data_IF_370139278913
#
_entry.id   IF_370139278913
#
_cell.length_a   1.000
_cell.length_b   1.000
_cell.length_c   1.000
_cell.angle_alpha   90.00
_cell.angle_beta   90.00
_cell.angle_gamma   90.00
#
_symmetry.space_group_name_H-M   'P 1'
#
loop_
_entity.id
_entity.type
_entity.pdbx_description
1 polymer ?
#
# COMPACT_ATOMS: atom_id res chain seq x y z
N UNK A 1 -22.59 -10.85 0.80
CA UNK A 1 -24.13 -10.31 1.62
C UNK A 1 -23.90 -9.48 2.55
N UNK A 2 -24.25 -8.23 2.82
CA UNK A 2 -24.18 -7.81 4.34
C UNK A 2 -24.65 -8.12 5.68
N UNK A 3 -25.41 -8.90 5.67
CA UNK A 3 -25.57 -9.85 6.65
C UNK A 3 -25.27 -10.72 7.30
N UNK A 4 -24.50 -11.20 6.49
CA UNK A 4 -23.43 -12.64 6.89
C UNK A 4 -22.46 -12.60 7.61
N UNK A 5 -22.47 -12.82 9.10
CA UNK A 5 -21.25 -12.25 9.79
C UNK A 5 -19.89 -13.64 8.82
N UNK A 6 -19.18 -13.03 9.59
CA UNK A 6 -18.08 -14.28 9.14
C UNK A 6 -17.06 -14.33 9.88
N UNK A 7 -16.79 -15.68 10.52
CA UNK A 7 -16.19 -15.27 11.93
C UNK A 7 -14.84 -15.33 11.88
N UNK A 8 -14.28 -15.71 10.89
CA UNK A 8 -12.74 -16.22 10.94
C UNK A 8 -12.29 -14.30 11.09
N UNK A 9 -12.49 -13.35 9.75
CA UNK A 9 -11.72 -12.05 9.98
C UNK A 9 -13.11 -11.29 9.55
N UNK A 10 -13.09 -9.90 10.11
CA UNK A 10 -14.40 -8.55 9.77
C UNK A 10 -13.99 -8.33 8.26
N UNK A 11 -12.84 -8.54 7.63
CA UNK A 11 -12.88 -8.00 6.31
C UNK A 11 -13.42 -9.34 4.98
N UNK A 12 -14.26 -9.69 5.59
CA UNK A 12 -14.42 -11.28 4.32
C UNK A 12 -15.85 -10.97 3.73
N UNK A 13 -15.57 -12.11 2.36
CA UNK A 13 -16.36 -11.94 1.58
C UNK A 13 -17.12 -13.24 0.64
N UNK A 14 -17.99 -13.44 0.74
CA UNK A 14 -19.34 -14.42 0.36
C UNK A 14 -18.99 -14.55 -0.98
N UNK A 15 -18.83 -15.36 -1.82
CA UNK A 15 -18.90 -15.74 -3.51
C UNK A 15 -19.64 -16.81 -3.28
N UNK A 16 -21.14 -16.39 -4.33
CA UNK A 16 -21.87 -17.97 -4.47
C UNK A 16 -21.68 -18.32 -6.00
N UNK A 17 -21.23 -19.13 -6.64
CA UNK A 17 -21.78 -19.35 -8.26
C UNK A 17 -22.87 -19.90 -8.14
N UNK A 18 -24.42 -19.11 -8.98
CA UNK A 18 -25.04 -19.53 -9.23
C UNK A 18 -25.38 -20.20 -10.59
N UNK A 19 -26.00 -21.45 -10.96
CA UNK A 19 -26.55 -22.20 -11.84
C UNK A 19 -28.47 -22.28 -11.76
N UNK A 20 -29.55 -21.53 -12.46
CA UNK A 20 -30.62 -22.06 -13.16
C UNK A 20 -31.36 -21.48 -11.44
N UNK A 21 -30.45 -20.51 -10.76
CA UNK A 21 -30.84 -20.08 -9.59
C UNK A 21 -30.48 -20.77 -8.15
N UNK A 22 -29.74 -22.26 -8.51
CA UNK A 22 -29.30 -22.98 -7.50
C UNK A 22 -27.79 -22.36 -6.94
N UNK A 23 -27.24 -22.82 -6.31
CA UNK A 23 -26.11 -22.12 -5.56
C UNK A 23 -24.83 -23.42 -6.16
N UNK A 24 -24.31 -23.38 -6.64
CA UNK A 24 -23.21 -25.11 -7.20
C UNK A 24 -21.63 -24.71 -6.86
N UNK A 25 -21.42 -23.44 -6.19
CA UNK A 25 -20.51 -23.42 -5.94
C UNK A 25 -20.35 -22.19 -4.74
N UNK A 26 -19.10 -22.35 -3.75
CA UNK A 26 -19.22 -21.11 -2.63
C UNK A 26 -18.11 -20.72 -2.15
N UNK A 27 -17.21 -19.50 -2.48
CA UNK A 27 -15.77 -19.14 -1.40
C UNK A 27 -16.36 -18.45 -0.82
N UNK A 28 -15.32 -18.45 0.73
CA UNK A 28 -15.36 -17.36 1.14
C UNK A 28 -13.96 -17.11 1.21
N UNK A 29 -13.47 -15.65 1.24
CA UNK A 29 -12.23 -15.02 0.66
C UNK A 29 -12.09 -13.82 1.87
N UNK A 30 -11.10 -13.52 2.50
CA UNK A 30 -10.68 -12.61 3.75
C UNK A 30 -9.36 -11.50 3.46
N UNK A 31 -9.83 -10.70 3.34
CA UNK A 31 -8.41 -9.62 3.12
C UNK A 31 -8.20 -9.18 4.67
N UNK A 32 -6.75 -9.66 5.07
CA UNK A 32 -5.81 -9.85 6.38
C UNK A 32 -5.16 -8.73 6.36
N UNK A 33 -5.04 -7.79 5.29
CA UNK A 33 -4.52 -6.67 5.28
C UNK A 33 -2.63 -6.99 4.25
N UNK A 34 -2.26 -6.02 4.30
CA UNK A 34 -0.91 -5.79 2.97
C UNK A 34 -1.49 -5.95 1.45
N UNK A 35 -2.30 -6.52 1.38
CA UNK A 35 -2.68 -6.90 0.25
C UNK A 35 -2.60 -8.40 0.05
N UNK A 36 -3.01 -9.11 1.10
CA UNK A 36 -2.78 -10.36 1.46
C UNK A 36 -4.36 -11.21 1.02
N UNK A 37 -4.76 -12.04 0.79
CA UNK A 37 -6.13 -12.84 0.81
C UNK A 37 -5.71 -14.13 1.56
N UNK A 38 -6.66 -14.02 2.64
CA UNK A 38 -6.73 -15.65 3.34
C UNK A 38 -7.77 -16.52 2.82
N UNK A 39 -8.09 -17.71 3.17
CA UNK A 39 -9.51 -18.78 3.62
C UNK A 39 -9.15 -19.44 5.05
N UNK A 40 -10.47 -19.99 4.91
CA UNK A 40 -10.64 -20.88 6.05
C UNK A 40 -8.96 -21.66 6.58
N UNK A 41 -9.12 -22.28 4.96
CA UNK A 41 -7.72 -23.48 5.20
C UNK A 41 -6.58 -22.96 5.03
N UNK A 42 -6.09 -21.18 4.63
CA UNK A 42 -5.24 -20.78 4.68
C UNK A 42 -4.41 -21.06 5.86
N UNK A 43 -3.72 -21.77 5.92
CA UNK A 43 -2.52 -21.98 7.18
C UNK A 43 -2.12 -20.39 6.88
N UNK A 44 -1.33 -19.74 8.15
CA UNK A 44 -0.16 -19.16 8.42
C UNK A 44 1.13 -19.60 8.42
N UNK A 45 1.39 -19.62 6.85
CA UNK A 45 2.89 -19.77 6.66
C UNK A 45 3.63 -18.40 7.32
N UNK A 46 3.88 -19.14 8.47
CA UNK A 46 4.81 -18.10 8.89
C UNK A 46 6.44 -18.81 8.51
N UNK A 47 6.37 -17.62 7.65
CA UNK A 47 7.72 -17.75 6.93
C UNK A 47 9.03 -16.43 8.24
N UNK A 48 8.71 -16.95 9.15
CA UNK A 48 9.65 -16.32 10.14
C UNK A 48 10.87 -15.81 9.91
N UNK A 49 11.61 -15.16 8.53
CA UNK A 49 12.17 -14.74 8.23
C UNK A 49 13.41 -13.78 9.27
N UNK A 50 12.00 -13.03 9.67
CA UNK A 50 12.70 -12.17 10.73
C UNK A 50 12.67 -12.93 12.28
N UNK A 51 13.55 -13.03 13.23
CA UNK A 51 13.77 -13.54 14.25
C UNK A 51 12.65 -12.59 15.34
N UNK A 52 13.27 -11.63 15.18
CA UNK A 52 12.61 -10.52 16.24
C UNK A 52 11.57 -9.97 15.64
N UNK A 53 10.35 -10.03 16.06
CA UNK A 53 9.39 -8.69 16.26
C UNK A 53 8.83 -7.90 16.54
N UNK A 54 9.69 -7.00 17.02
CA UNK A 54 9.18 -5.90 18.40
C UNK A 54 10.44 -4.67 17.71
N UNK A 55 10.18 -3.60 17.70
CA UNK A 55 11.26 -2.90 16.98
C UNK A 55 12.54 -2.76 17.79
N UNK A 56 11.92 -2.03 19.16
CA UNK A 56 13.13 -1.95 20.25
C UNK A 56 13.70 -3.51 20.34
N UNK A 57 13.43 -4.44 20.28
CA UNK A 57 14.43 -5.60 20.39
C UNK A 57 15.50 -5.23 19.04
N UNK A 58 14.60 -5.40 17.67
CA UNK A 58 15.64 -5.11 16.80
C UNK A 58 17.02 -3.62 17.09
N UNK A 59 16.10 -2.66 17.81
CA UNK A 59 17.28 -1.82 18.30
C UNK A 59 18.23 -2.36 19.18
N UNK A 60 18.12 -3.21 19.67
CA UNK A 60 19.49 -3.41 20.88
C UNK A 60 20.12 -4.27 20.20
N UNK A 61 19.47 -4.95 19.01
CA UNK A 61 20.59 -5.71 18.76
C UNK A 61 21.85 -4.96 17.56
N UNK A 62 21.08 -4.00 16.78
CA UNK A 62 21.39 -3.28 16.64
C UNK A 62 22.60 -2.25 16.54
N UNK A 63 22.24 -2.17 18.29
CA UNK A 63 23.64 -1.61 18.97
C UNK A 63 24.39 -2.13 19.32
N UNK A 64 24.34 -3.69 20.19
CA UNK A 64 25.20 -4.51 20.35
C UNK A 64 26.24 -5.14 18.88
N UNK A 65 25.52 -5.38 17.63
CA UNK A 65 26.05 -6.02 16.82
C UNK A 65 27.10 -4.77 16.11
N UNK A 66 26.51 -3.10 16.43
CA UNK A 66 27.15 -2.16 15.47
C UNK A 66 26.73 -2.17 13.96
N UNK A 67 25.11 -3.11 13.68
CA UNK A 67 25.01 -2.54 12.30
C UNK A 67 23.45 -1.79 12.54
N UNK A 68 23.34 -1.33 11.15
CA UNK A 68 22.14 -0.59 10.53
C UNK A 68 20.51 -1.60 10.66
N UNK A 69 19.49 -0.56 10.61
CA UNK A 69 18.62 -1.42 10.33
C UNK A 69 18.62 -2.40 8.77
N UNK A 70 19.35 -1.24 7.69
CA UNK A 70 19.56 -2.04 6.67
C UNK A 70 20.34 -3.25 6.78
N UNK A 71 20.98 -3.42 7.30
CA UNK A 71 22.27 -4.42 7.60
C UNK A 71 21.33 -5.53 8.44
N UNK A 72 20.58 -5.20 8.75
CA UNK A 72 19.77 -6.38 9.81
C UNK A 72 18.64 -7.32 8.69
N UNK A 73 18.42 -6.03 7.96
CA UNK A 73 17.02 -6.64 6.90
C UNK A 73 18.11 -7.16 6.15
N UNK A 74 19.02 -6.79 5.53
CA UNK A 74 19.97 -7.84 4.12
C UNK A 74 20.75 -9.05 4.96
N UNK A 75 20.97 -9.45 6.34
CA UNK A 75 21.10 -10.28 6.82
C UNK A 75 20.20 -11.55 6.77
N UNK A 76 18.56 -10.75 7.00
CA UNK A 76 17.64 -12.20 7.12
C UNK A 76 16.87 -12.22 6.40
N UNK A 77 16.92 -11.21 4.97
CA UNK A 77 16.75 -11.08 3.31
C UNK A 77 17.41 -11.99 2.52
N UNK A 78 18.63 -11.82 2.94
CA UNK A 78 19.97 -11.87 1.99
C UNK A 78 19.66 -10.62 0.83
N UNK A 79 20.74 -10.83 -0.01
CA UNK A 79 21.24 -9.51 -0.62
C UNK A 79 20.32 -9.33 -2.46
N UNK A 80 19.41 -10.98 -2.35
CA UNK A 80 18.11 -10.37 -3.08
C UNK A 80 17.06 -9.19 -2.70
N UNK A 81 16.97 -8.78 -1.53
CA UNK A 81 16.35 -7.71 -1.61
C UNK A 81 16.32 -6.28 -1.98
N UNK A 82 17.68 -6.01 -2.01
CA UNK A 82 17.63 -4.73 -2.94
C UNK A 82 17.23 -4.56 -4.48
N UNK A 83 17.47 -6.00 -4.97
CA UNK A 83 16.82 -6.05 -6.40
C UNK A 83 14.90 -5.45 -6.14
N UNK A 84 14.54 -6.10 -5.49
CA UNK A 84 12.84 -6.54 -4.52
C UNK A 84 12.93 -4.70 -4.53
N UNK A 85 13.40 -4.70 -3.52
CA UNK A 85 13.27 -2.97 -3.18
C UNK A 85 13.17 -1.72 -4.21
N UNK A 86 14.11 -1.89 -5.19
CA UNK A 86 14.25 -1.38 -6.31
C UNK A 86 13.17 -1.60 -7.07
N UNK A 87 12.42 -2.82 -7.34
CA UNK A 87 11.32 -2.25 -8.10
C UNK A 87 9.67 -1.49 -7.35
N UNK A 88 9.75 -1.72 -5.66
CA UNK A 88 9.07 -1.69 -4.98
C UNK A 88 9.15 0.25 -5.60
N UNK A 89 10.62 0.85 -5.63
CA UNK A 89 10.56 2.07 -5.30
C UNK A 89 10.39 2.18 -7.01
N UNK A 90 10.35 2.03 -8.02
CA UNK A 90 10.12 1.78 -9.12
C UNK A 90 8.31 2.36 -9.53
N UNK A 91 7.89 1.18 -8.89
CA UNK A 91 6.54 1.45 -9.22
C UNK A 91 5.86 2.44 -8.21
N UNK A 92 6.18 2.54 -6.97
CA UNK A 92 6.39 3.82 -6.46
C UNK A 92 6.42 5.43 -6.91
N UNK A 93 7.36 5.84 -7.83
CA UNK A 93 7.70 7.02 -8.66
C UNK A 93 6.36 6.88 -9.55
N UNK A 94 6.03 5.37 -10.65
CA UNK A 94 5.42 5.19 -11.75
C UNK A 94 3.92 5.85 -11.34
N UNK A 95 3.62 5.62 -9.97
CA UNK A 95 2.11 5.72 -8.88
C UNK A 95 1.92 7.00 -9.03
N UNK A 96 2.73 7.74 -8.39
CA UNK A 96 3.03 9.48 -8.31
C UNK A 96 2.85 10.07 -9.43
N UNK A 97 3.83 9.54 -11.33
CA UNK A 97 3.42 10.03 -12.40
C UNK A 97 2.70 10.13 -12.77
N UNK A 98 1.60 8.94 -12.74
CA UNK A 98 0.33 8.42 -13.67
C UNK A 98 -0.13 9.32 -12.67
N UNK A 99 -0.58 9.22 -11.80
CA UNK A 99 -1.30 10.43 -10.76
C UNK A 99 -1.21 11.50 -11.26
N UNK A 100 -0.47 12.23 -10.93
CA UNK A 100 -0.24 13.62 -11.63
C UNK A 100 -0.37 14.48 -12.69
N UNK A 101 -0.62 12.99 -13.62
CA UNK A 101 -1.06 13.32 -15.04
C UNK A 101 -2.38 12.95 -15.57
N UNK A 102 -2.95 12.62 -14.42
CA UNK A 102 -4.37 11.77 -15.01
C UNK A 102 -5.26 13.58 -14.31
N UNK A 103 -6.69 13.19 -14.90
CA UNK A 103 -7.07 14.54 -14.41
C UNK A 103 -8.75 13.66 -14.55
N UNK A 104 -9.86 14.27 -14.03
CA UNK A 104 -11.18 13.67 -14.45
C UNK A 104 -11.51 13.37 -12.83
N UNK A 105 -12.27 12.23 -13.34
CA UNK A 105 -13.25 12.05 -12.14
C UNK A 105 -13.40 10.92 -11.37
N UNK A 106 -12.94 10.33 -10.02
CA UNK A 106 -12.57 9.03 -9.69
C UNK A 106 -13.83 8.22 -9.99
N UNK A 107 -13.75 6.84 -10.10
CA UNK A 107 -15.01 6.12 -9.80
C UNK A 107 -15.94 5.95 -8.58
N UNK A 108 -16.88 5.79 -8.96
CA UNK A 108 -17.74 5.83 -8.18
C UNK A 108 -19.37 6.88 -8.14
N UNK A 109 -20.29 6.55 -7.06
CA UNK A 109 -21.33 7.18 -7.44
C UNK A 109 -21.47 8.54 -6.45
N UNK A 110 -20.31 9.10 -6.09
CA UNK A 110 -20.19 10.20 -5.68
C UNK A 110 -20.03 11.41 -6.34
N UNK A 111 -19.03 11.24 -7.24
CA UNK A 111 -18.43 12.08 -8.36
C UNK A 111 -16.90 12.56 -7.93
N UNK A 112 -16.31 12.89 -7.37
CA UNK A 112 -14.71 12.56 -6.89
C UNK A 112 -14.41 13.42 -8.02
N UNK A 113 -13.49 14.80 -7.88
CA UNK A 113 -12.54 15.21 -8.63
C UNK A 113 -11.60 14.79 -8.37
N UNK A 114 -10.40 13.90 -9.11
CA UNK A 114 -8.94 14.42 -9.12
C UNK A 114 -8.26 15.51 -8.31
N UNK A 115 -7.70 15.96 -7.77
CA UNK A 115 -6.65 16.92 -6.98
C UNK A 115 -5.56 16.98 -7.29
N UNK A 116 -4.86 16.04 -7.89
CA UNK A 116 -3.05 15.95 -8.25
C UNK A 116 -2.27 16.88 -8.56
N UNK A 117 -2.99 16.70 -9.97
CA UNK A 117 -2.37 17.57 -10.80
C UNK A 117 -2.30 19.12 -10.29
N UNK A 118 -3.80 19.24 -9.84
CA UNK A 118 -4.32 20.89 -9.84
C UNK A 118 -3.54 21.11 -8.50
N UNK A 119 -2.79 20.06 -7.83
CA UNK A 119 -2.35 21.27 -6.06
C UNK A 119 -0.88 20.68 -6.56
N UNK A 120 -0.23 20.05 -7.33
CA UNK A 120 1.44 19.79 -8.17
C UNK A 120 1.10 21.62 -8.63
N UNK A 121 0.75 22.02 -9.40
CA UNK A 121 0.59 23.14 -9.86
C UNK A 121 0.69 24.10 -9.47
N UNK A 122 -0.06 24.56 -8.31
CA UNK A 122 -0.40 25.46 -7.18
C UNK A 122 1.06 25.20 -6.57
N UNK A 123 1.48 24.26 -6.13
CA UNK A 123 2.82 23.91 -5.39
C UNK A 123 3.93 25.06 -6.05
N UNK A 124 3.72 24.92 -7.53
CA UNK A 124 4.75 25.60 -7.84
C UNK A 124 4.96 26.89 -7.86
N UNK A 125 3.85 27.70 -7.73
CA UNK A 125 3.46 29.15 -7.19
C UNK A 125 3.78 29.57 -5.53
N UNK A 126 4.42 28.56 -4.86
CA UNK A 126 4.63 29.24 -3.53
C UNK A 126 6.19 28.69 -3.57
N UNK A 127 7.05 29.18 -2.73
CA UNK A 127 8.50 29.16 -2.59
C UNK A 127 8.69 28.80 -0.73
N UNK A 128 10.08 28.51 -0.87
CA UNK A 128 10.38 27.84 0.66
C UNK A 128 9.45 26.37 1.36
N UNK A 129 9.01 26.30 2.35
CA UNK A 129 8.22 25.06 2.80
C UNK A 129 6.70 25.12 2.53
N UNK A 130 6.19 25.89 1.66
CA UNK A 130 4.98 25.92 1.50
C UNK A 130 5.25 25.00 -0.25
N UNK A 131 6.25 25.55 -1.08
CA UNK A 131 6.49 24.56 -2.01
C UNK A 131 6.82 23.00 -1.64
N UNK A 132 7.21 22.88 -0.71
CA UNK A 132 7.54 21.46 -0.10
C UNK A 132 6.48 20.71 0.21
N UNK A 133 5.94 21.36 1.49
CA UNK A 133 4.57 20.64 1.58
C UNK A 133 3.65 20.82 0.24
N UNK A 134 3.18 21.61 -0.25
CA UNK A 134 2.54 21.27 -1.92
C UNK A 134 2.61 20.40 -2.55
N UNK A 135 3.66 20.08 -2.86
CA UNK A 135 4.54 19.10 -3.61
C UNK A 135 4.04 17.48 -2.73
N UNK A 136 4.37 17.64 -1.77
CA UNK A 136 4.25 16.40 -1.30
C UNK A 136 2.86 15.93 -0.86
N UNK A 137 2.14 17.19 -0.41
CA UNK A 137 0.09 17.07 -0.58
C UNK A 137 0.08 15.89 -2.08
N UNK A 138 0.24 17.16 -3.12
CA UNK A 138 0.04 16.55 -4.76
C UNK A 138 0.63 14.85 -4.88
N UNK A 139 1.66 14.31 -4.42
CA UNK A 139 2.16 12.99 -4.66
C UNK A 139 1.22 12.39 -3.91
N UNK A 140 1.07 12.40 -2.52
CA UNK A 140 0.50 12.00 -1.87
C UNK A 140 -1.37 11.46 -2.11
N UNK A 141 -1.44 12.97 -3.11
CA UNK A 141 -2.93 12.55 -3.92
C UNK A 141 -2.58 11.60 -4.47
N UNK A 142 -1.81 11.67 -5.75
CA UNK A 142 -2.00 11.39 -6.78
C UNK A 142 -1.69 9.59 -6.42
N UNK A 143 -1.29 8.91 -5.68
CA UNK A 143 -1.00 7.74 -5.43
C UNK A 143 -2.44 7.54 -5.06
N UNK A 144 -3.00 8.03 -3.87
CA UNK A 144 -4.28 7.77 -3.62
C UNK A 144 -5.90 7.67 -4.35
N UNK A 145 -5.69 8.64 -5.73
CA UNK A 145 -6.09 8.71 -6.63
C UNK A 145 -6.28 7.69 -7.81
N UNK A 146 -4.77 7.31 -7.74
CA UNK A 146 -4.76 5.98 -8.09
C UNK A 146 -4.84 4.92 -8.05
N UNK A 147 -4.67 4.90 -6.99
CA UNK A 147 -5.29 3.70 -5.93
C UNK A 147 -7.01 3.33 -6.03
N UNK A 148 -7.73 4.11 -5.93
CA UNK A 148 -9.52 4.70 -6.02
C UNK A 148 -9.63 4.42 -7.37
N UNK A 149 -8.43 4.48 -8.60
CA UNK A 149 -8.92 4.19 -9.82
C UNK A 149 -8.61 2.77 -10.16
N UNK A 150 -8.27 1.80 -9.14
CA UNK A 150 -8.21 0.41 -9.34
C UNK A 150 -6.14 0.37 -10.49
N UNK A 151 -5.45 2.00 -9.90
CA UNK A 151 -4.14 1.94 -10.38
C UNK A 151 -3.27 1.12 -10.12
N UNK A 152 -2.51 0.39 -10.09
CA UNK A 152 -1.12 -0.09 -9.80
C UNK A 152 -0.24 0.88 -8.45
N UNK A 153 -0.53 0.00 -7.47
CA UNK A 153 0.35 0.70 -6.36
C UNK A 153 1.07 -0.17 -5.59
N UNK A 154 2.22 0.26 -5.18
CA UNK A 154 2.29 -0.56 -3.48
C UNK A 154 1.64 -0.43 -2.74
N UNK A 155 1.09 -1.54 -1.88
CA UNK A 155 0.27 -2.09 -0.98
C UNK A 155 1.28 -1.37 0.83
N UNK A 156 0.51 -0.62 1.16
CA UNK A 156 1.12 -0.40 2.41
C UNK A 156 -0.14 -0.95 3.30
N UNK A 157 -0.10 -1.35 4.71
CA UNK A 157 -1.19 -1.92 5.94
C UNK A 157 -2.31 -1.02 5.62
N UNK A 158 -2.33 0.37 5.14
CA UNK A 158 -3.38 1.15 4.71
C UNK A 158 -3.43 2.06 4.03
N UNK A 159 -4.46 2.33 2.98
CA UNK A 159 -4.94 3.08 1.51
C UNK A 159 -3.94 4.45 2.13
N UNK A 160 -4.08 4.62 3.36
CA UNK A 160 -3.22 6.40 4.28
C UNK A 160 -1.73 6.12 3.54
N UNK A 161 -0.99 4.83 4.18
CA UNK A 161 0.26 4.85 4.10
C UNK A 161 0.82 4.18 2.45
N UNK A 162 0.11 3.93 1.56
CA UNK A 162 0.63 4.00 0.39
C UNK A 162 0.60 4.82 -0.17
N UNK A 163 -0.03 6.05 -0.21
CA UNK A 163 0.01 7.34 -0.49
C UNK A 163 1.09 8.20 0.12
N UNK A 164 1.28 8.49 1.63
CA UNK A 164 2.12 8.93 2.61
C UNK A 164 3.60 8.46 1.80
N UNK A 165 3.92 7.33 2.04
CA UNK A 165 5.24 6.68 2.08
C UNK A 165 5.80 7.10 0.78
N UNK A 166 5.44 7.16 -0.22
CA UNK A 166 5.47 7.07 -1.43
C UNK A 166 6.13 8.87 -1.91
N UNK A 167 5.31 9.62 -1.22
CA UNK A 167 5.04 11.06 -1.52
C UNK A 167 6.38 11.51 -0.70
N UNK A 168 6.69 10.86 0.65
CA UNK A 168 7.64 11.43 1.07
C UNK A 168 9.38 11.22 0.81
N UNK A 169 9.26 10.05 0.34
CA UNK A 169 10.23 9.47 -0.55
C UNK A 169 10.83 9.99 -1.80
N UNK A 170 9.43 10.24 -2.35
CA UNK A 170 9.63 11.03 -3.89
C UNK A 170 10.34 12.36 -3.98
N UNK A 171 9.92 12.83 -2.70
CA UNK A 171 10.30 14.52 -2.53
C UNK A 171 11.83 14.31 -1.93
N UNK A 172 12.19 13.54 -1.07
CA UNK A 172 13.43 13.80 -0.60
C UNK A 172 14.59 12.96 -1.74
N UNK A 173 14.21 12.29 -2.49
CA UNK A 173 15.14 11.67 -3.82
C UNK A 173 15.17 12.84 -4.53
#
# INVERSE_FOLDING_TARGET
RPEVFLPFHPNGMLFEALSEGEVKDCWTIYSVGGGALANEETKHMENDIYPLTAIAEILELCRTDGCSFWEYVERCEGPKIWDYLKEVWHVMCEAIDRGLNNEGVLPGGIGVRRKAATYYVKAKGYTGSLNSRGNIYAYALATSEENASGGRIVTAPTCGSSGVLPAVLYHLY
#
